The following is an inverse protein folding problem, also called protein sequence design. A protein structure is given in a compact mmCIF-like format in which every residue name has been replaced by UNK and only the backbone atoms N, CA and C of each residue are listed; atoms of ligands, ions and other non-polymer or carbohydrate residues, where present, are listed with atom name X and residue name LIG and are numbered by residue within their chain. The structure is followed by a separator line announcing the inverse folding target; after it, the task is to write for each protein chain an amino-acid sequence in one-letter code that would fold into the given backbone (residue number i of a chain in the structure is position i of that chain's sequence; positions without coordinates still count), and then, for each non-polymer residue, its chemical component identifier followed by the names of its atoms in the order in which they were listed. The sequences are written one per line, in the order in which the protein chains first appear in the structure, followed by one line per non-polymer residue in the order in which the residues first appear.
data_IF_611971036835
#
_entry.id   IF_611971036835
#
_cell.length_a   1.000
_cell.length_b   1.000
_cell.length_c   1.000
_cell.angle_alpha   90.00
_cell.angle_beta   90.00
_cell.angle_gamma   90.00
#
_symmetry.space_group_name_H-M   'P 1'
#
loop_
_entity.id
_entity.type
_entity.pdbx_description
1 polymer ?
#
# COMPACT_ATOMS: atom_id res chain seq x y z
N UNK A 1 -11.34 -2.08 -16.60
CA UNK A 1 -10.33 -1.79 -16.87
C UNK A 1 -9.25 -2.57 -16.03
N UNK A 2 -8.63 -3.29 -17.31
CA UNK A 2 -7.11 -3.63 -16.92
C UNK A 2 -5.76 -3.11 -16.61
N UNK A 3 -5.05 -3.61 -15.91
CA UNK A 3 -3.69 -2.83 -15.49
C UNK A 3 -2.41 -3.74 -16.69
N UNK A 4 -1.42 -3.10 -16.71
CA UNK A 4 -0.85 -4.22 -18.04
C UNK A 4 0.84 -3.78 -17.07
N UNK A 5 1.59 -4.80 -17.77
CA UNK A 5 3.43 -4.28 -17.68
C UNK A 5 4.18 -4.34 -19.38
N UNK A 6 4.82 -3.41 -19.41
CA UNK A 6 5.47 -3.24 -20.85
C UNK A 6 7.11 -3.42 -20.63
N UNK A 7 7.59 -4.51 -21.57
CA UNK A 7 9.18 -4.13 -21.54
C UNK A 7 9.17 -3.54 -22.95
N UNK A 8 9.93 -2.16 -22.76
CA UNK A 8 10.44 -1.30 -23.69
C UNK A 8 12.04 -1.23 -23.93
N UNK A 9 12.53 -1.16 -25.11
CA UNK A 9 13.72 -1.34 -25.20
C UNK A 9 14.72 0.25 -24.87
N UNK A 10 15.85 0.33 -24.67
CA UNK A 10 16.45 0.89 -23.54
C UNK A 10 16.54 2.28 -24.48
N UNK A 11 16.33 2.15 -26.05
CA UNK A 11 16.20 3.54 -27.01
C UNK A 11 14.78 4.32 -26.76
N UNK A 12 13.60 3.27 -26.33
CA UNK A 12 12.29 3.81 -26.33
C UNK A 12 11.62 3.42 -27.75
N UNK A 13 12.42 2.33 -28.50
CA UNK A 13 11.78 2.24 -30.06
C UNK A 13 10.94 1.36 -30.67
N UNK A 14 10.95 0.53 -29.39
CA UNK A 14 10.27 -1.02 -29.63
C UNK A 14 9.63 -1.50 -28.51
N UNK A 15 8.37 -1.47 -28.49
CA UNK A 15 8.17 -2.81 -27.27
C UNK A 15 8.08 -4.20 -27.77
N UNK A 16 9.27 -4.66 -26.84
CA UNK A 16 9.73 -5.98 -26.37
C UNK A 16 8.39 -6.61 -26.27
N UNK A 17 8.01 -6.38 -24.98
CA UNK A 17 6.74 -7.59 -24.35
C UNK A 17 5.84 -6.76 -23.94
N UNK A 18 4.55 -7.30 -24.08
CA UNK A 18 3.17 -6.52 -23.03
C UNK A 18 2.22 -7.36 -23.04
N UNK A 19 1.80 -7.59 -21.18
CA UNK A 19 1.15 -8.54 -20.81
C UNK A 19 -0.13 -7.36 -20.01
N UNK A 20 -1.57 -8.04 -20.02
CA UNK A 20 -2.65 -7.31 -19.17
C UNK A 20 -2.29 -8.20 -18.11
N UNK A 21 -2.45 -7.51 -16.96
CA UNK A 21 -2.59 -8.08 -15.34
C UNK A 21 -4.35 -7.39 -15.05
N UNK A 22 -5.32 -8.05 -14.57
CA UNK A 22 -6.07 -7.63 -14.05
C UNK A 22 -7.07 -9.20 -14.02
N UNK A 23 -8.80 -8.83 -13.23
CA UNK A 23 -9.67 -9.43 -13.47
C UNK A 23 -11.01 -8.91 -14.48
N UNK A 24 -12.07 -9.17 -14.06
CA UNK A 24 -13.28 -8.47 -14.47
C UNK A 24 -13.74 -7.41 -13.87
N UNK A 25 -12.93 -6.59 -12.74
CA UNK A 25 -13.20 -5.45 -12.51
C UNK A 25 -12.51 -4.24 -12.77
N UNK A 26 -11.94 -3.45 -11.84
CA UNK A 26 -11.24 -2.59 -12.12
C UNK A 26 -9.41 -3.11 -11.65
N UNK A 27 -8.72 -2.52 -11.98
CA UNK A 27 -7.02 -3.24 -12.20
C UNK A 27 -6.59 -1.84 -12.44
N UNK A 28 -5.77 -1.98 -10.94
CA UNK A 28 -4.71 -0.47 -11.32
C UNK A 28 -3.38 -1.30 -10.86
N UNK A 29 -2.40 -1.18 -11.16
CA UNK A 29 -0.64 -1.03 -10.50
C UNK A 29 -0.35 0.07 -10.18
N UNK A 30 0.57 0.36 -9.50
CA UNK A 30 0.79 1.07 -8.11
C UNK A 30 2.17 1.36 -8.19
N UNK A 31 2.68 0.10 -8.28
CA UNK A 31 4.20 0.00 -8.07
C UNK A 31 4.82 -1.41 -9.07
N UNK A 32 6.19 -0.71 -9.44
CA UNK A 32 6.99 -2.17 -9.73
C UNK A 32 8.22 -2.09 -9.11
N UNK A 33 8.58 -3.16 -9.01
CA UNK A 33 10.28 -3.69 -8.17
C UNK A 33 10.67 -4.39 -9.42
N UNK A 34 11.96 -5.12 -9.12
CA UNK A 34 12.85 -5.94 -9.33
C UNK A 34 13.82 -6.53 -8.28
N UNK A 35 13.58 -7.81 -8.10
CA UNK A 35 14.57 -8.44 -7.53
C UNK A 35 16.10 -8.43 -8.47
N UNK A 36 17.12 -8.90 -7.52
CA UNK A 36 17.89 -9.48 -8.25
C UNK A 36 19.06 -9.98 -9.19
N UNK A 37 17.74 -10.83 -9.69
CA UNK A 37 17.66 -11.58 -10.79
C UNK A 37 16.90 -11.56 -11.39
N UNK A 38 16.33 -10.05 -11.79
CA UNK A 38 15.47 -9.17 -12.74
C UNK A 38 14.02 -9.85 -12.67
N UNK A 39 13.57 -10.40 -11.75
CA UNK A 39 12.54 -10.73 -11.88
C UNK A 39 11.60 -9.22 -11.27
N UNK A 40 10.70 -9.27 -12.12
CA UNK A 40 9.10 -8.08 -12.11
C UNK A 40 8.41 -8.70 -10.75
N UNK A 41 8.14 -7.86 -10.43
CA UNK A 41 7.37 -7.50 -9.02
C UNK A 41 6.12 -6.67 -8.88
N UNK A 42 5.03 -6.58 -9.31
CA UNK A 42 3.76 -5.36 -9.11
C UNK A 42 3.01 -5.72 -8.06
N UNK A 43 2.46 -4.39 -7.26
CA UNK A 43 1.60 -4.03 -6.09
C UNK A 43 0.77 -3.03 -6.92
N UNK A 44 -0.56 -4.03 -6.65
CA UNK A 44 -1.82 -2.81 -6.74
C UNK A 44 -3.43 -3.40 -5.96
N UNK A 45 -4.11 -2.71 -6.70
CA UNK A 45 -5.71 -3.42 -6.25
C UNK A 45 -6.54 -3.45 -7.35
N UNK A 46 -7.48 -4.48 -6.67
CA UNK A 46 -8.75 -4.28 -7.73
C UNK A 46 -10.13 -4.69 -7.29
N UNK A 47 -10.83 -4.34 -7.85
CA UNK A 47 -12.18 -4.38 -7.72
C UNK A 47 -13.19 -5.93 -7.85
N UNK A 48 -11.93 -6.54 -8.50
CA UNK A 48 -12.65 -8.29 -9.05
C UNK A 48 -11.90 -8.63 -7.98
N UNK A 49 -11.95 -10.36 -8.45
CA UNK A 49 -11.67 -11.39 -7.72
C UNK A 49 -10.09 -11.82 -8.47
N UNK A 50 -8.88 -11.47 -7.83
CA UNK A 50 -7.71 -11.71 -8.20
C UNK A 50 -7.47 -12.95 -8.04
N UNK A 51 -6.34 -13.83 -9.26
CA UNK A 51 -6.32 -14.69 -8.83
C UNK A 51 -4.97 -15.23 -7.73
N UNK A 52 -4.95 -15.76 -7.03
CA UNK A 52 -3.61 -16.40 -6.64
C UNK A 52 -3.50 -17.49 -6.51
N UNK A 53 -1.66 -17.60 -7.14
CA UNK A 53 -1.23 -18.29 -7.85
C UNK A 53 0.23 -18.76 -6.85
N UNK A 54 0.45 -20.21 -7.04
CA UNK A 54 1.28 -20.55 -6.02
C UNK A 54 0.76 -21.25 -4.84
N UNK A 55 1.90 -21.87 -4.01
CA UNK A 55 1.32 -22.29 -2.38
C UNK A 55 1.94 -21.07 -1.36
N UNK A 56 1.12 -20.03 -1.68
CA UNK A 56 1.55 -18.85 -0.53
C UNK A 56 1.21 -19.25 0.93
N UNK A 57 2.18 -19.07 1.63
CA UNK A 57 1.83 -18.99 3.20
C UNK A 57 0.79 -17.30 3.48
N UNK A 58 1.05 -16.62 3.11
CA UNK A 58 0.50 -15.33 3.46
C UNK A 58 -0.57 -14.90 2.46
N UNK A 59 -1.83 -15.31 2.53
CA UNK A 59 -2.94 -14.53 1.90
C UNK A 59 -4.41 -14.20 2.11
N UNK A 60 -4.74 -13.06 2.24
CA UNK A 60 -5.89 -12.73 2.94
C UNK A 60 -7.04 -13.60 1.50
N UNK A 61 -7.88 -14.28 1.16
CA UNK A 61 -9.04 -14.29 0.67
C UNK A 61 -10.08 -13.28 0.42
N UNK A 62 -10.79 -13.13 -0.44
CA UNK A 62 -11.45 -11.31 -0.78
C UNK A 62 -10.51 -9.98 -0.80
N UNK A 63 -9.44 -10.18 -0.35
CA UNK A 63 -8.70 -9.33 -0.05
C UNK A 63 -8.83 -8.64 -1.48
N UNK A 64 -8.81 -7.25 -1.78
CA UNK A 64 -8.44 -6.64 -2.92
C UNK A 64 -7.14 -5.27 -3.65
N UNK A 65 -6.40 -5.85 -2.45
CA UNK A 65 -4.49 -5.91 -2.44
C UNK A 65 -3.57 -6.75 -3.26
N UNK A 66 -3.14 -6.02 -3.98
CA UNK A 66 -2.36 -7.66 -4.27
C UNK A 66 -0.96 -7.19 -4.44
N UNK A 67 0.39 -8.08 -4.28
CA UNK A 67 1.62 -8.11 -4.78
C UNK A 67 1.46 -9.61 -5.83
N UNK A 68 2.15 -9.62 -6.95
CA UNK A 68 2.68 -10.46 -7.62
C UNK A 68 4.10 -10.59 -8.74
N UNK A 69 4.70 -11.62 -8.70
CA UNK A 69 6.08 -11.64 -8.63
C UNK A 69 5.34 -12.44 -10.41
N UNK A 70 6.10 -12.08 -11.22
CA UNK A 70 6.12 -12.85 -12.63
C UNK A 70 7.54 -13.08 -13.30
N UNK A 71 7.51 -13.70 -14.74
CA UNK A 71 8.84 -14.15 -15.18
C UNK A 71 9.10 -13.02 -15.64
N UNK A 72 10.20 -12.80 -16.08
CA UNK A 72 11.14 -11.17 -16.80
C UNK A 72 10.91 -11.43 -18.19
N UNK A 73 10.33 -12.76 -18.87
CA UNK A 73 9.42 -12.70 -19.76
C UNK A 73 8.36 -12.26 -20.39
N UNK A 74 7.94 -12.20 -18.75
CA UNK A 74 6.36 -11.77 -18.55
C UNK A 74 5.31 -12.63 -19.29
N UNK A 75 6.11 -13.68 -19.33
CA UNK A 75 4.56 -15.38 -19.68
C UNK A 75 4.62 -16.05 -18.54
N UNK A 76 4.46 -15.91 -17.62
CA UNK A 76 3.38 -16.18 -16.29
C UNK A 76 3.70 -15.76 -15.16
N UNK A 77 3.18 -15.49 -13.95
CA UNK A 77 3.24 -15.75 -12.39
C UNK A 77 4.36 -16.91 -12.25
N UNK A 78 5.07 -15.69 -11.58
CA UNK A 78 5.98 -17.07 -10.54
C UNK A 78 4.64 -17.24 -8.79
N UNK A 79 4.56 -16.06 -8.49
CA UNK A 79 3.37 -15.87 -7.25
C UNK A 79 2.74 -14.92 -7.74
N UNK A 80 1.36 -15.05 -6.93
CA UNK A 80 0.31 -13.94 -6.64
C UNK A 80 -0.08 -14.13 -5.22
N UNK A 81 -0.55 -12.92 -4.86
CA UNK A 81 -0.85 -12.95 -3.61
C UNK A 81 -2.12 -11.71 -2.99
N UNK A 82 -3.09 -11.71 -2.74
CA UNK A 82 -3.75 -10.85 -2.01
C UNK A 82 -3.54 -10.13 -0.50
N UNK A 83 -3.93 -9.38 -0.02
CA UNK A 83 -3.26 -8.88 1.60
C UNK A 83 -4.68 -7.58 1.97
N UNK A 84 -4.28 -7.58 3.04
CA UNK A 84 -6.04 -6.83 3.12
C UNK A 84 -7.43 -7.33 4.09
N UNK A 85 -8.54 -6.59 4.51
CA UNK A 85 -9.20 -7.54 4.82
C UNK A 85 -10.59 -7.86 3.59
N UNK A 86 -11.25 -8.61 3.54
CA UNK A 86 -12.07 -9.19 2.25
C UNK A 86 -13.01 -7.89 2.32
N UNK A 87 -13.03 -7.45 1.26
CA UNK A 87 -14.08 -6.09 0.87
C UNK A 87 -14.41 -6.31 -0.45
N UNK A 88 -15.63 -5.19 -0.72
CA UNK A 88 -16.07 -4.94 -2.09
C UNK A 88 -14.76 -4.22 -2.79
N UNK A 89 -14.39 -3.32 -2.47
CA UNK A 89 -12.74 -2.31 -2.90
C UNK A 89 -12.06 -2.53 -2.07
N UNK A 90 -10.60 -1.87 -2.24
CA UNK A 90 -9.51 -2.17 -1.77
C UNK A 90 -9.53 -1.39 -0.12
N UNK A 91 -9.33 -1.85 0.10
CA UNK A 91 -9.06 -1.09 1.92
C UNK A 91 -8.23 -0.06 1.43
N UNK A 92 -6.93 0.22 1.39
CA UNK A 92 -6.09 1.21 0.77
C UNK A 92 -6.02 1.47 -0.54
N UNK A 93 -5.23 2.82 -0.66
CA UNK A 93 -4.45 2.77 -1.68
C UNK A 93 -2.80 2.88 -1.66
N UNK A 94 -2.08 2.18 -2.53
CA UNK A 94 -1.14 1.62 -2.06
C UNK A 94 0.28 2.88 -2.72
N UNK A 95 0.99 3.34 -1.87
CA UNK A 95 1.79 4.41 -2.37
C UNK A 95 3.19 3.97 -2.10
N UNK A 96 4.03 3.39 -1.36
CA UNK A 96 5.77 2.71 -1.10
C UNK A 96 5.25 0.96 -1.65
N UNK A 97 6.24 0.73 -2.03
CA UNK A 97 6.97 -0.55 -3.17
C UNK A 97 8.17 -0.80 -2.80
N UNK A 98 8.72 -1.36 -2.10
CA UNK A 98 10.20 -1.95 -2.09
C UNK A 98 9.79 -3.94 -1.99
N UNK A 99 11.02 -4.18 -3.28
CA UNK A 99 11.47 -5.61 -2.59
C UNK A 99 12.68 -5.74 -2.68
N UNK A 100 13.01 -6.32 -1.42
CA UNK A 100 14.46 -5.93 -0.22
C UNK A 100 15.16 -7.77 -1.38
N UNK A 101 16.78 -7.38 -0.82
CA UNK A 101 17.60 -8.48 -1.06
C UNK A 101 17.51 -9.89 -0.83
N UNK A 102 16.77 -9.95 0.11
CA UNK A 102 16.10 -11.12 0.58
C UNK A 102 15.10 -11.22 -0.23
N UNK A 103 14.31 -11.06 -0.57
CA UNK A 103 12.87 -11.02 -1.83
C UNK A 103 12.12 -10.47 -0.63
N UNK A 104 12.11 -9.94 0.79
CA UNK A 104 10.72 -9.37 1.13
C UNK A 104 10.03 -8.38 0.94
N UNK A 105 8.84 -8.12 0.80
CA UNK A 105 8.46 -7.60 -0.04
C UNK A 105 7.36 -6.28 1.07
N UNK A 106 7.96 -5.11 0.92
CA UNK A 106 7.38 -3.82 1.68
C UNK A 106 6.50 -3.15 0.40
N UNK A 107 5.20 -2.94 1.40
CA UNK A 107 3.90 -1.84 0.93
C UNK A 107 3.45 -1.11 2.19
N UNK A 108 3.16 0.19 1.41
CA UNK A 108 2.86 1.39 2.25
C UNK A 108 1.45 1.32 1.77
N UNK A 109 0.23 2.11 2.35
CA UNK A 109 -0.66 2.40 1.83
C UNK A 109 -1.69 3.35 3.07
N UNK A 110 -2.35 4.00 2.15
CA UNK A 110 -3.49 4.75 3.25
C UNK A 110 -5.25 4.45 2.68
N UNK A 111 -5.86 4.34 3.92
CA UNK A 111 -7.26 3.84 3.44
C UNK A 111 -8.25 4.67 4.28
N UNK A 112 -9.34 4.60 4.01
CA UNK A 112 -10.06 5.38 4.64
C UNK A 112 -11.23 6.32 3.66
N UNK A 113 -11.89 7.71 3.96
CA UNK A 113 -12.86 8.44 3.31
C UNK A 113 -11.97 9.79 2.82
N UNK A 114 -11.92 9.98 1.70
CA UNK A 114 -11.76 11.79 1.51
C UNK A 114 -12.64 12.21 1.06
N UNK A 115 -12.66 13.59 0.92
CA UNK A 115 -13.65 14.70 0.83
C UNK A 115 -14.38 14.18 -0.76
N UNK A 116 -13.44 14.11 -1.54
CA UNK A 116 -14.21 13.89 -2.73
C UNK A 116 -13.96 12.74 -3.46
N UNK A 117 -14.18 11.73 -3.59
CA UNK A 117 -14.21 10.22 -4.41
C UNK A 117 -14.02 10.74 -5.76
N UNK A 118 -12.39 10.71 -6.24
CA UNK A 118 -11.87 10.73 -6.92
C UNK A 118 -11.52 9.81 -7.13
N UNK A 119 -11.10 8.86 -6.71
CA UNK A 119 -11.20 7.89 -7.34
C UNK A 119 -12.20 6.94 -7.72
N UNK A 120 -11.66 5.83 -9.03
CA UNK A 120 -12.71 4.75 -9.65
C UNK A 120 -13.69 4.29 -8.78
N UNK A 121 -13.12 3.75 -7.37
CA UNK A 121 -13.59 3.17 -6.29
C UNK A 121 -13.67 3.74 -5.22
N UNK A 122 -14.38 4.03 -4.19
CA UNK A 122 -13.95 4.07 -2.80
C UNK A 122 -12.93 3.18 -1.91
N UNK A 123 -12.36 3.81 -0.75
CA UNK A 123 -11.35 2.70 -0.35
C UNK A 123 -12.58 2.25 1.14
N UNK A 124 -12.26 1.05 1.23
CA UNK A 124 -12.93 0.21 2.61
C UNK A 124 -12.28 1.01 3.86
N UNK A 125 -10.76 1.03 3.66
CA UNK A 125 -10.45 1.12 5.23
C UNK A 125 -9.30 0.02 6.00
N UNK A 126 -8.80 0.68 6.58
CA UNK A 126 -7.96 -0.10 6.95
C UNK A 126 -8.39 -0.91 8.35
N UNK A 127 -9.78 -0.50 8.76
CA UNK A 127 -10.42 -1.27 9.99
C UNK A 127 -10.47 -3.59 9.58
N UNK A 128 -9.34 -3.41 10.33
CA UNK A 128 -9.64 -5.01 10.34
C UNK A 128 -8.68 -5.98 8.95
N UNK A 129 -7.26 -4.91 8.97
CA UNK A 129 -6.51 -5.29 7.66
C UNK A 129 -5.32 -5.87 8.89
N UNK A 130 -4.63 -7.18 8.35
CA UNK A 130 -3.59 -7.99 9.12
C UNK A 130 -2.57 -6.93 9.73
N UNK A 131 -2.40 -7.34 11.45
CA UNK A 131 -1.45 -6.68 11.99
C UNK A 131 -0.44 -7.96 12.35
N UNK A 132 0.25 -7.50 12.84
CA UNK A 132 1.34 -8.64 14.05
C UNK A 132 1.77 -8.26 15.03
N UNK A 133 1.57 -9.00 16.14
CA UNK A 133 1.92 -8.80 17.73
C UNK A 133 2.79 -7.65 18.10
N UNK A 134 4.08 -7.45 17.73
CA UNK A 134 4.81 -6.13 17.60
C UNK A 134 4.13 -4.88 16.92
N UNK A 135 2.93 -4.62 16.43
CA UNK A 135 2.74 -3.48 16.10
C UNK A 135 2.88 -2.52 16.88
N UNK A 136 3.07 -1.11 15.94
CA UNK A 136 3.13 -0.05 16.30
C UNK A 136 1.90 0.59 17.57
N UNK A 137 0.99 0.02 16.30
CA UNK A 137 -0.46 0.81 16.47
C UNK A 137 -1.30 -0.60 16.02
N UNK A 138 -2.29 -1.12 17.39
CA UNK A 138 -2.97 -2.25 17.03
C UNK A 138 -4.03 -1.52 16.74
N UNK A 139 -5.08 -0.27 17.10
CA UNK A 139 -6.15 -0.17 16.57
C UNK A 139 -5.85 0.97 15.81
N UNK A 140 -7.46 1.08 14.77
CA UNK A 140 -8.02 2.06 13.45
C UNK A 140 -9.15 2.48 14.02
N UNK A 141 -9.20 3.89 13.82
CA UNK A 141 -10.71 4.17 13.16
C UNK A 141 -10.89 3.97 12.18
N UNK A 142 -10.39 2.85 11.17
CA UNK A 142 -10.04 2.57 9.92
C UNK A 142 -9.62 3.70 8.86
N UNK A 143 -8.78 4.17 9.12
CA UNK A 143 -8.14 5.85 8.18
C UNK A 143 -6.94 5.90 8.40
N UNK A 144 -6.45 5.23 9.11
CA UNK A 144 -4.63 5.29 9.44
C UNK A 144 -3.96 4.71 7.63
N UNK A 145 -2.86 5.20 7.68
CA UNK A 145 -1.21 4.57 7.42
C UNK A 145 -1.99 3.20 7.70
N UNK A 146 -1.68 2.24 6.92
CA UNK A 146 -0.83 1.00 7.34
C UNK A 146 0.19 0.41 6.11
N UNK A 147 1.31 -0.24 7.08
CA UNK A 147 2.07 -0.99 6.64
C UNK A 147 2.52 -2.37 6.78
N UNK A 148 3.06 -2.99 5.64
CA UNK A 148 3.11 -4.37 5.73
C UNK A 148 4.17 -4.83 4.84
N UNK A 149 4.98 -5.89 5.50
CA UNK A 149 5.99 -6.44 5.04
C UNK A 149 5.49 -8.44 5.03
N UNK A 150 6.05 -8.75 4.05
CA UNK A 150 5.51 -10.15 3.59
C UNK A 150 7.27 -10.64 3.45
N UNK A 151 7.20 -11.90 3.71
CA UNK A 151 8.83 -12.87 2.89
C UNK A 151 8.41 -13.11 1.76
N UNK A 152 9.51 -13.60 1.21
CA UNK A 152 10.31 -13.84 -0.21
C UNK A 152 9.22 -15.14 -0.31
N UNK A 153 8.26 -15.06 -1.85
CA UNK A 153 7.04 -15.41 -2.29
C UNK A 153 5.72 -15.42 -1.42
N UNK A 154 5.61 -14.67 -0.79
CA UNK A 154 4.40 -14.69 0.71
C UNK A 154 4.29 -15.94 1.50
N UNK A 155 5.74 -16.34 1.58
CA UNK A 155 5.44 -17.60 2.66
C UNK A 155 4.97 -17.39 4.24
N UNK A 156 4.83 -15.56 4.48
CA UNK A 156 5.11 -15.35 5.75
C UNK A 156 4.45 -13.86 5.78
N UNK A 157 3.43 -13.62 6.74
CA UNK A 157 3.71 -12.09 7.16
C UNK A 157 4.61 -11.64 8.06
N UNK A 158 5.76 -11.12 8.31
CA UNK A 158 6.65 -10.80 8.66
C UNK A 158 6.21 -9.61 9.83
N UNK A 159 5.63 -8.57 9.40
CA UNK A 159 5.58 -7.24 10.18
C UNK A 159 4.23 -6.78 9.34
N UNK A 160 2.96 -6.41 10.20
CA UNK A 160 1.84 -5.38 10.14
C UNK A 160 1.29 -4.52 10.99
N UNK A 161 1.17 -3.25 10.66
CA UNK A 161 1.01 -2.19 11.68
C UNK A 161 -0.31 -1.26 11.26
N UNK A 162 -1.16 -0.23 12.21
CA UNK A 162 -1.66 1.30 11.63
C UNK A 162 -0.30 1.88 11.48
N UNK A 163 -0.51 3.07 11.45
CA UNK A 163 0.13 4.54 12.03
C UNK A 163 -0.79 5.89 11.98
N UNK A 164 -1.04 6.61 12.76
CA UNK A 164 -1.18 7.58 12.44
C UNK A 164 -2.24 8.22 13.58
N UNK A 165 -3.07 8.85 13.53
CA UNK A 165 -3.96 9.76 14.53
C UNK A 165 -5.51 9.00 14.76
N UNK A 166 -6.05 8.98 16.22
CA UNK A 166 -7.81 8.54 15.57
C UNK A 166 -8.68 9.75 15.84
N UNK A 167 -9.14 10.02 14.28
CA UNK A 167 -9.96 11.30 14.24
C UNK A 167 -11.33 11.16 14.41
N UNK A 168 -11.93 10.03 15.01
CA UNK A 168 -13.46 10.06 14.88
C UNK A 168 -13.96 9.97 13.50
N UNK A 169 -15.39 10.03 13.54
CA UNK A 169 -16.21 9.54 12.31
C UNK A 169 -16.17 10.52 11.60
N UNK A 170 -16.03 11.94 11.50
CA UNK A 170 -15.97 12.77 11.02
C UNK A 170 -14.35 13.48 10.18
N UNK A 171 -13.63 13.02 10.58
CA UNK A 171 -12.33 13.17 10.08
C UNK A 171 -11.99 12.45 8.50
N UNK A 172 -10.91 13.32 7.93
CA UNK A 172 -10.20 12.80 6.84
C UNK A 172 -9.15 11.98 7.04
N UNK A 173 -8.93 10.88 6.22
CA UNK A 173 -7.72 10.15 6.52
C UNK A 173 -6.67 10.72 6.27
N UNK A 174 -5.41 10.36 7.36
CA UNK A 174 -4.15 10.29 6.55
C UNK A 174 -3.62 9.91 5.33
N UNK A 175 -3.38 10.85 4.50
CA UNK A 175 -3.06 10.60 3.32
C UNK A 175 -2.24 11.15 2.26
N UNK A 176 -1.73 10.87 1.28
CA UNK A 176 -0.79 11.19 0.53
C UNK A 176 -1.34 12.01 -0.82
N UNK A 177 -1.23 13.46 -0.82
CA UNK A 177 -1.47 14.25 -1.77
C UNK A 177 -0.30 14.61 -2.87
N UNK A 178 -0.12 13.82 -3.40
CA UNK A 178 0.88 13.76 -4.38
C UNK A 178 2.28 13.42 -4.21
N UNK A 179 2.18 13.46 -2.50
CA UNK A 179 3.57 13.13 -1.88
C UNK A 179 4.67 11.95 -2.55
N UNK A 180 5.66 11.94 -1.79
CA UNK A 180 6.58 10.51 -2.31
C UNK A 180 7.12 9.81 -0.84
N UNK A 181 6.70 8.85 -1.37
CA UNK A 181 6.85 7.27 -0.40
C UNK A 181 7.68 6.82 -0.90
N UNK A 182 8.81 6.18 0.34
CA UNK A 182 10.20 5.87 -0.52
C UNK A 182 10.82 4.88 0.85
N UNK A 183 10.97 3.57 0.38
CA UNK A 183 11.92 2.30 1.32
C UNK A 183 13.41 2.71 0.88
N UNK A 184 14.32 2.91 1.66
CA UNK A 184 15.65 2.45 1.17
C UNK A 184 15.58 0.95 1.56
N UNK A 185 17.14 0.56 1.37
CA UNK A 185 17.69 -0.59 0.88
C UNK A 185 17.51 -1.15 2.39
N UNK A 186 17.22 -1.01 3.70
CA UNK A 186 17.27 -1.30 4.53
C UNK A 186 16.11 -1.50 5.09
N UNK A 187 14.83 -1.21 4.54
CA UNK A 187 13.27 -1.09 4.67
C UNK A 187 12.95 -0.41 5.57
N UNK A 188 13.43 1.07 6.17
CA UNK A 188 13.30 2.28 6.47
C UNK A 188 12.46 2.60 5.23
N UNK A 189 11.43 3.46 6.21
CA UNK A 189 10.29 4.13 5.09
C UNK A 189 10.57 5.48 5.58
N UNK A 190 10.26 6.57 4.74
CA UNK A 190 9.90 8.22 4.63
C UNK A 190 8.60 7.88 4.41
N UNK A 191 8.14 8.74 4.70
CA UNK A 191 6.90 8.89 4.22
C UNK A 191 6.30 10.67 4.76
N UNK A 192 6.04 11.28 3.63
CA UNK A 192 5.39 12.51 4.01
C UNK A 192 4.09 12.23 3.76
N UNK A 193 3.03 12.83 4.78
CA UNK A 193 1.54 12.29 4.58
C UNK A 193 1.03 13.86 5.09
N UNK A 194 -0.29 13.75 4.59
CA UNK A 194 -1.60 15.18 5.44
C UNK A 194 -2.18 14.30 6.22
N UNK A 195 -1.12 15.09 7.55
CA UNK A 195 -2.46 14.55 8.89
C UNK A 195 -3.08 15.72 9.24
N UNK A 196 -4.08 15.10 10.15
CA UNK A 196 -4.75 15.84 10.76
C UNK A 196 -5.66 16.56 9.79
N UNK A 197 -6.37 16.47 9.26
CA UNK A 197 -7.21 16.84 7.72
C UNK A 197 -8.60 16.91 8.47
N UNK A 198 -9.56 18.02 8.79
CA UNK A 198 -10.43 18.10 9.30
C UNK A 198 -11.14 18.45 10.94
N UNK A 199 -9.76 18.83 11.47
CA UNK A 199 -9.91 19.29 12.82
C UNK A 199 -10.40 18.39 14.12
N UNK A 200 -10.21 17.55 14.12
CA UNK A 200 -11.41 16.47 15.47
C UNK A 200 -10.46 15.37 15.61
N UNK A 201 -9.51 15.55 15.66
CA UNK A 201 -8.54 14.68 16.10
C UNK A 201 -8.45 14.08 17.58
N UNK A 202 -9.53 13.03 18.01
CA UNK A 202 -9.22 12.06 19.61
C UNK A 202 -7.91 12.46 20.27
N UNK A 203 -7.00 11.56 19.27
CA UNK A 203 -5.54 11.70 19.55
C UNK A 203 -4.41 12.69 18.41
N UNK A 204 -3.43 12.67 19.23
CA UNK A 204 -2.37 13.56 18.74
C UNK A 204 -1.81 12.79 17.54
N UNK A 205 -1.32 13.51 16.93
CA UNK A 205 -0.65 12.95 15.75
C UNK A 205 0.96 11.98 16.11
N UNK A 206 1.29 10.76 16.12
CA UNK A 206 2.50 10.70 16.88
C UNK A 206 3.74 10.66 16.59
N UNK A 207 4.57 11.58 17.62
CA UNK A 207 5.73 12.00 17.32
C UNK A 207 6.46 11.50 18.54
N UNK A 208 7.92 11.73 18.58
CA UNK A 208 8.90 11.57 18.94
C UNK A 208 10.01 12.39 19.89
N UNK A 209 10.36 12.41 20.89
CA UNK A 209 11.16 13.43 21.60
C UNK A 209 12.84 14.18 20.63
N UNK A 210 12.70 15.17 20.14
CA UNK A 210 14.16 15.64 19.64
C UNK A 210 13.51 15.93 18.33
N UNK A 211 12.13 15.88 17.72
CA UNK A 211 11.78 16.10 16.92
C UNK A 211 11.50 17.75 16.58
N UNK A 212 11.69 18.32 15.09
CA UNK A 212 11.81 19.92 14.67
C UNK A 212 10.63 20.32 15.45
N UNK A 213 9.04 19.75 14.65
CA UNK A 213 8.04 19.87 15.14
C UNK A 213 7.60 19.07 16.14
N UNK A 214 7.29 18.84 17.27
CA UNK A 214 6.25 17.54 18.36
C UNK A 214 4.77 18.23 17.83
N UNK A 215 3.93 19.02 17.31
CA UNK A 215 2.69 19.90 17.53
C UNK A 215 2.54 20.53 15.80
N UNK A 216 0.98 19.82 15.95
CA UNK A 216 0.50 20.23 14.71
C UNK A 216 0.16 22.38 14.71
N UNK A 217 1.14 22.81 13.68
CA UNK A 217 0.91 24.47 13.75
C UNK A 217 -0.06 25.16 13.35
N UNK A 218 -1.07 24.40 13.05
CA UNK A 218 -2.77 24.97 12.77
C UNK A 218 -3.74 25.06 14.01
N UNK A 219 -3.24 24.42 15.15
CA UNK A 219 -4.16 24.62 16.65
C UNK A 219 -5.25 22.96 16.20
N UNK A 220 -5.47 22.35 14.86
CA UNK A 220 -6.34 21.71 14.81
C UNK A 220 -7.19 21.69 13.63
N UNK A 221 -6.97 22.75 12.95
CA UNK A 221 -7.57 23.45 11.95
C UNK A 221 -7.17 23.08 10.43
N UNK A 222 -7.54 22.29 9.68
CA UNK A 222 -7.31 21.98 8.71
C UNK A 222 -5.46 21.13 8.22
N UNK A 223 -5.12 20.76 7.08
CA UNK A 223 -4.22 19.60 7.22
C UNK A 223 -2.91 20.02 7.19
N UNK A 224 -2.32 19.23 8.59
CA UNK A 224 -0.95 19.00 8.29
C UNK A 224 -0.14 18.48 7.72
N UNK A 225 1.44 18.56 7.04
CA UNK A 225 2.29 17.52 6.72
C UNK A 225 3.34 17.37 7.76
N UNK A 226 3.14 15.86 7.88
CA UNK A 226 4.06 14.89 8.68
C UNK A 226 4.72 14.44 7.85
N UNK A 227 6.23 14.02 8.63
CA UNK A 227 7.31 13.01 7.78
C UNK A 227 7.94 12.77 8.67
#
# INVERSE_FOLDING_TARGET
CDAFVSVISNDGSTIRKTTFLGTNGFDAIYGIEFDRNGFPYVMGSTTGDWTTIANVGFINPGAKQFVAKLRPDLSAYVYSTTFGKASPNPNISPVAFLVDRCENVYVSGWGGWLFANKDPYGLSGTAGMPITPDAIKKTTDGRDFYFIVSRKNASALLYGTYFGQNDGPQSVSEHVDGGTSRYDQNGIIYQAICANCGAHSLTPFPTTPGVWSPRNGTGGEGCNLAA
#
